data_IF_935918773299
#
_entry.id   IF_935918773299
#
_cell.length_a   1.000
_cell.length_b   1.000
_cell.length_c   1.000
_cell.angle_alpha   90.00
_cell.angle_beta   90.00
_cell.angle_gamma   90.00
#
_symmetry.space_group_name_H-M   'P 1'
#
loop_
_entity.id
_entity.type
_entity.pdbx_description
1 polymer ?
#
# COMPACT_ATOMS: atom_id res chain seq x y z
N UNK A 1 6.87 30.36 -15.95
CA UNK A 1 7.30 30.13 -15.25
C UNK A 1 8.01 29.43 -14.55
N UNK A 2 9.46 29.25 -14.26
CA UNK A 2 10.10 28.13 -14.00
C UNK A 2 10.11 27.57 -12.90
N UNK A 3 9.92 26.58 -12.64
CA UNK A 3 9.67 25.96 -11.60
C UNK A 3 11.07 25.83 -10.82
N UNK A 4 11.60 26.74 -9.88
CA UNK A 4 12.68 26.41 -8.86
C UNK A 4 13.81 24.87 -8.49
N UNK A 5 15.03 24.60 -9.36
CA UNK A 5 15.48 23.67 -9.56
C UNK A 5 15.70 23.08 -8.33
N UNK A 6 15.42 22.57 -7.38
CA UNK A 6 15.28 21.98 -6.12
C UNK A 6 16.98 20.89 -6.72
N UNK A 7 17.74 20.82 -7.01
CA UNK A 7 19.10 20.22 -7.58
C UNK A 7 19.64 20.12 -6.26
N UNK A 8 20.01 18.99 -5.97
CA UNK A 8 20.75 18.76 -4.90
C UNK A 8 20.78 19.76 -3.55
N UNK A 9 19.65 19.84 -3.00
CA UNK A 9 19.92 20.48 -1.56
C UNK A 9 18.54 19.98 -1.33
N UNK A 10 18.71 19.41 0.56
CA UNK A 10 17.75 18.41 1.24
C UNK A 10 16.93 20.16 1.49
N UNK A 11 15.35 19.30 1.14
CA UNK A 11 14.58 19.86 2.20
C UNK A 11 14.94 20.64 3.35
N UNK A 12 14.16 21.81 3.90
CA UNK A 12 14.45 22.39 5.45
C UNK A 12 12.91 21.78 5.85
N UNK A 13 11.55 21.62 5.23
CA UNK A 13 10.38 21.76 5.79
C UNK A 13 9.61 20.85 4.63
N UNK A 14 8.93 19.91 5.61
CA UNK A 14 8.33 19.51 4.98
C UNK A 14 6.83 19.07 5.75
N UNK A 15 5.65 18.78 4.62
CA UNK A 15 4.53 18.97 5.32
C UNK A 15 4.04 17.54 4.68
N UNK A 16 3.34 16.88 6.03
CA UNK A 16 3.02 15.54 6.30
C UNK A 16 1.49 15.31 5.84
N UNK A 17 1.00 15.40 4.43
CA UNK A 17 -0.37 14.82 4.51
C UNK A 17 -1.20 13.74 4.44
N UNK A 18 -0.75 13.16 5.77
CA UNK A 18 -1.51 12.27 6.63
C UNK A 18 -1.60 12.43 7.73
N UNK A 19 -2.40 11.39 8.43
CA UNK A 19 -2.26 11.28 10.21
C UNK A 19 -1.58 10.20 10.05
N UNK A 20 -1.86 9.42 11.53
CA UNK A 20 -1.60 7.78 11.93
C UNK A 20 -0.40 7.73 12.42
N UNK A 21 0.01 6.34 12.21
CA UNK A 21 1.69 5.54 12.56
C UNK A 21 2.69 6.04 11.16
N UNK A 22 1.96 6.60 10.07
CA UNK A 22 2.44 6.64 9.00
C UNK A 22 3.13 8.04 8.90
N UNK A 23 2.05 8.66 9.55
CA UNK A 23 2.53 10.58 9.91
C UNK A 23 3.51 10.64 11.03
N UNK A 24 4.04 9.72 11.94
CA UNK A 24 4.72 9.75 12.72
C UNK A 24 6.11 8.62 12.48
N UNK A 25 5.99 7.68 11.35
CA UNK A 25 6.87 6.97 10.39
C UNK A 25 7.60 7.93 9.92
N UNK A 26 6.89 9.17 9.08
CA UNK A 26 7.51 9.94 8.12
C UNK A 26 8.34 11.30 9.29
N UNK A 27 7.25 11.73 10.08
CA UNK A 27 8.24 12.15 10.97
C UNK A 27 9.67 12.25 11.82
N UNK A 28 9.72 10.84 12.04
CA UNK A 28 10.80 10.41 12.35
C UNK A 28 11.85 10.43 11.57
N UNK A 29 11.16 9.66 10.00
CA UNK A 29 12.45 9.89 9.17
C UNK A 29 13.02 11.65 8.75
N UNK A 30 12.17 11.96 8.66
CA UNK A 30 12.41 13.73 9.07
C UNK A 30 13.61 13.98 9.97
N UNK A 31 13.28 13.60 11.44
CA UNK A 31 14.09 14.23 12.36
C UNK A 31 15.31 13.72 12.13
N UNK A 32 15.62 12.57 12.09
CA UNK A 32 17.11 12.07 11.49
C UNK A 32 17.59 12.35 10.36
N UNK A 33 16.82 12.66 9.54
CA UNK A 33 17.29 13.81 8.15
C UNK A 33 17.70 14.96 8.84
N UNK A 34 17.38 15.74 10.01
CA UNK A 34 17.46 17.38 10.64
C UNK A 34 16.83 17.82 9.37
N UNK A 35 15.32 17.32 9.23
CA UNK A 35 14.54 18.01 8.32
C UNK A 35 12.90 18.40 9.06
N UNK A 36 12.75 19.78 9.03
CA UNK A 36 11.61 20.52 10.25
C UNK A 36 10.52 19.38 9.44
N UNK A 37 9.72 18.90 10.18
CA UNK A 37 8.46 18.02 10.57
C UNK A 37 7.22 19.13 10.68
N UNK A 38 6.22 18.95 9.55
CA UNK A 38 4.73 20.16 9.67
C UNK A 38 3.37 19.45 9.66
N UNK A 39 3.04 18.54 10.51
CA UNK A 39 1.76 17.97 10.93
C UNK A 39 0.65 18.08 10.10
N UNK A 40 -0.63 17.72 9.43
CA UNK A 40 -1.90 18.09 9.83
C UNK A 40 -2.19 17.41 10.50
N UNK A 41 -3.51 17.82 10.85
CA UNK A 41 -4.60 17.28 11.67
C UNK A 41 -6.05 17.68 11.23
N UNK A 42 -7.13 16.67 11.48
CA UNK A 42 -8.57 17.21 11.68
C UNK A 42 -8.45 17.75 13.33
N UNK A 43 -10.14 17.96 13.38
CA UNK A 43 -10.25 18.27 14.66
C UNK A 43 -10.04 17.06 15.67
N UNK A 44 -10.33 15.83 14.96
CA UNK A 44 -10.63 15.02 15.86
C UNK A 44 -9.02 14.18 16.05
N UNK A 45 -8.21 14.75 15.28
CA UNK A 45 -6.71 13.99 15.66
C UNK A 45 -5.84 14.99 16.63
N UNK A 46 -6.56 16.30 16.96
CA UNK A 46 -5.73 16.83 17.77
C UNK A 46 -5.08 16.62 18.83
N UNK A 47 -5.29 15.70 19.50
CA UNK A 47 -4.42 14.72 20.49
C UNK A 47 -3.49 13.78 19.87
N UNK A 48 -3.83 13.46 18.51
CA UNK A 48 -3.01 12.14 17.77
C UNK A 48 -1.23 12.55 17.96
N UNK A 49 -0.44 11.21 17.98
CA UNK A 49 0.87 11.36 18.56
C UNK A 49 1.79 12.09 17.35
N UNK A 50 1.35 12.03 16.26
CA UNK A 50 1.88 12.99 15.13
C UNK A 50 1.61 14.09 15.22
N UNK A 51 0.59 14.99 15.48
CA UNK A 51 0.53 16.64 15.95
C UNK A 51 1.66 16.58 17.14
N UNK A 52 1.82 16.15 18.13
CA UNK A 52 2.94 16.02 19.23
C UNK A 52 4.20 15.73 19.01
N UNK A 53 4.03 15.26 17.70
CA UNK A 53 5.74 14.65 17.47
C UNK A 53 6.50 15.66 16.24
N UNK A 54 5.59 15.96 15.77
CA UNK A 54 6.06 17.07 14.82
C UNK A 54 7.06 18.84 15.05
N UNK A 55 7.47 19.15 14.76
CA UNK A 55 7.96 20.82 14.55
C UNK A 55 6.73 21.44 14.61
N UNK A 56 5.95 20.96 13.93
CA UNK A 56 4.77 22.18 13.91
C UNK A 56 3.14 21.20 13.95
N UNK A 57 2.28 21.96 13.97
CA UNK A 57 0.81 21.16 13.56
C UNK A 57 -0.04 21.92 13.06
N UNK A 58 -0.42 22.19 11.75
CA UNK A 58 -2.01 22.55 11.45
C UNK A 58 -3.31 21.82 11.37
N UNK A 59 -4.04 22.39 11.86
CA UNK A 59 -6.09 22.21 12.02
C UNK A 59 -6.20 22.11 10.55
N UNK A 60 -6.78 21.09 9.68
CA UNK A 60 -6.94 21.59 7.92
C UNK A 60 -8.58 20.95 8.29
N UNK A 61 -9.79 21.25 9.00
CA UNK A 61 -10.91 21.20 9.01
C UNK A 61 -11.68 19.47 9.84
N UNK A 62 -13.03 19.54 10.01
CA UNK A 62 -13.62 18.75 10.86
C UNK A 62 -13.24 17.49 10.49
N UNK A 63 -13.31 16.69 11.47
CA UNK A 63 -13.25 14.87 11.76
C UNK A 63 -13.29 14.22 10.51
N UNK A 64 -14.58 14.44 9.36
CA UNK A 64 -14.85 13.42 8.32
C UNK A 64 -13.66 13.85 7.35
N UNK A 65 -12.95 12.89 6.80
CA UNK A 65 -12.41 12.61 6.45
C UNK A 65 -11.86 13.73 4.61
N UNK A 66 -13.64 13.91 4.18
CA UNK A 66 -13.57 15.21 2.83
C UNK A 66 -13.36 16.26 3.15
N UNK A 67 -13.50 16.83 4.23
CA UNK A 67 -13.78 17.89 4.73
C UNK A 67 -12.56 18.23 5.39
N UNK A 68 -11.44 17.54 5.63
CA UNK A 68 -10.40 17.99 6.57
C UNK A 68 -8.86 17.30 5.14
N UNK A 69 -8.53 16.01 5.42
CA UNK A 69 -7.26 14.87 4.99
C UNK A 69 -7.78 15.12 3.11
N UNK A 70 -9.15 15.07 3.03
CA UNK A 70 -8.82 15.24 1.26
C UNK A 70 -9.26 16.00 0.67
N UNK A 71 -9.58 17.31 1.77
CA UNK A 71 -9.67 18.35 1.03
C UNK A 71 -8.09 19.45 0.80
N UNK A 72 -7.99 19.68 -0.75
CA UNK A 72 -7.06 19.68 -1.27
C UNK A 72 -6.83 21.00 -0.96
N UNK A 73 -7.45 22.14 -0.96
CA UNK A 73 -7.46 23.21 -0.87
C UNK A 73 -7.09 23.55 0.58
N UNK A 74 -8.16 22.78 1.35
CA UNK A 74 -6.72 22.99 2.91
C UNK A 74 -5.58 22.90 3.05
N UNK A 75 -5.10 21.43 2.61
CA UNK A 75 -3.63 21.30 2.20
C UNK A 75 -2.71 22.58 1.68
N UNK A 76 -3.01 22.78 0.53
CA UNK A 76 -2.03 23.61 0.11
C UNK A 76 -2.32 24.99 0.88
N UNK A 77 -3.40 25.86 1.16
CA UNK A 77 -2.88 26.64 2.16
C UNK A 77 -2.33 26.56 3.72
N UNK A 78 -2.35 25.25 3.70
CA UNK A 78 -1.44 24.44 5.26
C UNK A 78 -0.38 24.79 4.91
N UNK A 79 0.08 24.62 3.80
CA UNK A 79 1.45 24.23 2.57
C UNK A 79 2.21 25.75 2.69
N UNK A 80 1.14 26.61 2.19
CA UNK A 80 1.68 27.91 1.70
C UNK A 80 2.18 28.82 3.11
N UNK A 81 1.03 28.88 4.17
CA UNK A 81 0.91 29.44 5.55
C UNK A 81 2.08 29.15 6.34
N UNK A 82 2.87 27.33 6.03
CA UNK A 82 3.60 26.67 6.58
C UNK A 82 5.08 27.36 6.00
N UNK A 83 5.21 27.82 4.60
CA UNK A 83 6.96 27.87 3.84
C UNK A 83 7.03 26.20 3.67
N UNK A 84 6.32 25.57 3.30
CA UNK A 84 6.63 24.27 3.49
C UNK A 84 7.41 24.08 1.77
N UNK A 85 8.28 23.73 2.07
CA UNK A 85 9.12 22.97 0.09
C UNK A 85 8.87 21.73 -0.10
N UNK A 86 8.06 21.16 0.29
CA UNK A 86 7.88 19.95 -0.13
C UNK A 86 6.43 19.14 0.85
N UNK A 87 5.59 18.02 -0.11
CA UNK A 87 4.25 17.16 0.76
C UNK A 87 5.00 15.78 0.80
N UNK A 88 4.51 15.37 1.64
CA UNK A 88 4.69 13.70 2.11
C UNK A 88 3.46 13.01 2.18
N UNK A 89 2.86 12.37 1.22
CA UNK A 89 1.56 11.91 1.03
C UNK A 89 1.00 10.48 2.16
N UNK A 90 2.06 9.80 2.32
CA UNK A 90 1.99 8.54 2.94
C UNK A 90 1.55 7.45 1.96
N UNK A 91 0.38 6.89 2.64
CA UNK A 91 -0.51 5.78 1.58
C UNK A 91 -1.52 6.30 2.50
N UNK A 92 -2.84 5.99 1.62
CA UNK A 92 -4.18 6.04 1.90
C UNK A 92 -4.56 8.13 1.19
N UNK A 93 -5.64 8.60 1.60
CA UNK A 93 -5.80 9.47 1.49
C UNK A 93 -5.97 10.25 0.16
N UNK A 94 -4.86 10.82 0.01
CA UNK A 94 -4.56 11.88 -1.60
C UNK A 94 -3.03 11.27 -1.77
N UNK A 95 -2.68 10.23 -1.78
CA UNK A 95 -1.24 9.75 -1.80
C UNK A 95 -1.54 9.02 -3.37
N UNK A 96 -2.19 8.36 -3.66
CA UNK A 96 -2.47 8.43 -5.00
C UNK A 96 -3.04 9.79 -5.95
N UNK A 97 -3.67 10.31 -5.62
CA UNK A 97 -4.36 11.27 -6.47
C UNK A 97 -3.92 12.75 -7.05
N UNK A 98 -3.95 12.26 -8.56
CA UNK A 98 -3.10 12.70 -9.57
C UNK A 98 -3.23 14.14 -9.84
N UNK A 99 -4.67 14.66 -8.90
CA UNK A 99 -5.03 15.80 -8.71
C UNK A 99 -4.57 17.06 -7.79
N UNK A 100 -3.91 16.24 -6.78
CA UNK A 100 -3.46 16.89 -5.79
C UNK A 100 -2.17 16.82 -5.58
N UNK A 101 -1.52 16.38 -6.75
CA UNK A 101 0.41 16.15 -7.44
C UNK A 101 0.52 17.46 -8.29
N UNK A 102 -0.80 17.80 -9.28
CA UNK A 102 -0.46 18.36 -9.79
C UNK A 102 -0.88 19.66 -9.70
N UNK A 103 -1.91 20.16 -8.33
CA UNK A 103 -1.80 21.46 -7.62
C UNK A 103 -0.61 21.76 -6.84
N UNK A 104 0.23 20.98 -6.29
CA UNK A 104 1.19 20.56 -5.74
C UNK A 104 2.22 21.50 -7.02
N UNK A 105 2.74 20.45 -7.79
CA UNK A 105 3.63 20.99 -8.76
C UNK A 105 3.04 22.60 -9.21
N UNK A 106 2.04 22.83 -9.04
CA UNK A 106 1.55 24.15 -9.87
C UNK A 106 1.85 24.93 -8.81
N UNK A 107 1.80 25.10 -7.42
CA UNK A 107 1.84 25.94 -6.52
C UNK A 107 3.42 25.84 -6.17
N UNK A 108 4.30 25.30 -6.96
CA UNK A 108 5.81 25.29 -6.57
C UNK A 108 6.55 24.69 -5.48
N UNK A 109 5.84 23.65 -5.03
CA UNK A 109 6.02 22.55 -4.16
C UNK A 109 6.14 21.38 -4.37
N UNK A 110 7.47 20.63 -3.90
CA UNK A 110 7.57 19.15 -4.33
C UNK A 110 6.42 18.32 -3.45
N UNK A 111 6.01 17.57 -4.51
CA UNK A 111 4.96 16.09 -4.33
C UNK A 111 6.15 14.91 -4.26
N UNK A 112 6.17 14.58 -2.49
CA UNK A 112 7.04 13.30 -2.21
C UNK A 112 6.87 12.01 -3.17
N UNK A 113 6.33 11.97 -4.34
CA UNK A 113 6.23 10.70 -4.78
C UNK A 113 6.19 10.69 -6.57
N UNK A 114 5.87 10.04 -7.02
CA UNK A 114 5.82 9.77 -8.41
C UNK A 114 4.93 11.19 -8.83
N UNK A 115 5.23 11.84 -10.51
CA UNK A 115 4.53 12.77 -11.09
C UNK A 115 3.10 12.43 -11.13
N UNK A 116 2.37 13.71 -11.20
CA UNK A 116 0.63 13.36 -11.52
C UNK A 116 0.20 12.96 -12.88
N UNK A 117 1.12 12.54 -14.12
CA UNK A 117 0.82 12.11 -15.46
C UNK A 117 1.03 10.04 -14.91
N UNK A 118 2.36 9.86 -14.23
CA UNK A 118 2.40 8.65 -14.06
C UNK A 118 1.47 8.52 -12.91
N UNK A 119 1.11 9.09 -11.94
CA UNK A 119 -0.54 8.48 -11.23
C UNK A 119 -1.73 8.48 -11.94
N UNK A 120 -1.44 9.00 -12.72
CA UNK A 120 -2.85 8.98 -13.58
C UNK A 120 -2.99 8.06 -14.59
N UNK A 121 -2.06 7.13 -15.24
CA UNK A 121 -1.59 6.39 -16.26
C UNK A 121 -1.62 4.88 -15.41
N UNK A 122 -1.22 5.09 -14.30
CA UNK A 122 -1.24 3.98 -13.45
C UNK A 122 -2.52 3.51 -12.61
N UNK A 123 -3.14 4.88 -12.42
CA UNK A 123 -4.35 5.07 -11.51
C UNK A 123 -6.05 4.40 -12.40
N UNK A 124 -5.06 4.05 -13.88
CA UNK A 124 -6.47 3.44 -14.60
C UNK A 124 -5.68 2.19 -14.98
N UNK A 125 -6.61 1.06 -14.46
CA UNK A 125 -6.34 -0.50 -14.72
C UNK A 125 -6.10 -1.07 -15.83
N UNK A 126 -7.48 -0.20 -17.05
CA UNK A 126 -7.31 -0.61 -18.73
C UNK A 126 -5.78 -0.11 -19.08
N UNK A 127 -5.67 1.15 -18.92
CA UNK A 127 -4.53 1.46 -19.32
C UNK A 127 -2.74 1.16 -18.57
N UNK A 128 -2.99 0.54 -17.54
CA UNK A 128 -1.83 -0.04 -16.87
C UNK A 128 -1.66 -1.24 -17.08
N UNK A 129 -2.67 -2.03 -17.47
CA UNK A 129 -2.58 -3.42 -18.10
C UNK A 129 -2.32 -3.36 -19.14
N UNK A 130 -2.84 -2.55 -20.47
CA UNK A 130 -2.46 -2.40 -21.72
C UNK A 130 -0.40 -1.90 -21.85
N UNK A 131 -0.10 -1.24 -21.03
CA UNK A 131 1.49 -0.49 -20.79
C UNK A 131 2.27 -1.98 -20.51
N UNK A 132 1.70 -2.37 -19.76
CA UNK A 132 2.32 -3.61 -19.17
C UNK A 132 2.43 -5.09 -19.86
N UNK A 133 1.24 -4.93 -21.03
CA UNK A 133 1.15 -5.72 -22.40
C UNK A 133 2.13 -5.64 -23.28
N UNK A 134 2.22 -4.58 -23.98
CA UNK A 134 2.62 -3.28 -24.84
C UNK A 134 4.27 -3.55 -24.15
N UNK A 135 5.10 -3.81 -23.00
CA UNK A 135 5.90 -3.86 -22.68
C UNK A 135 6.51 -5.42 -21.95
N UNK A 136 5.43 -6.15 -22.39
CA UNK A 136 5.67 -8.05 -22.05
C UNK A 136 5.86 -8.39 -21.02
N UNK A 137 5.08 -7.59 -19.94
CA UNK A 137 5.12 -7.85 -18.68
C UNK A 137 3.98 -8.80 -18.77
N UNK A 138 3.93 -10.09 -18.02
CA UNK A 138 2.83 -11.23 -18.26
C UNK A 138 1.87 -10.60 -17.55
N UNK A 139 0.67 -10.63 -18.26
CA UNK A 139 -0.44 -10.10 -17.78
C UNK A 139 -1.95 -11.43 -18.27
N UNK A 140 -2.80 -11.55 -17.42
CA UNK A 140 -3.91 -12.29 -17.22
C UNK A 140 -4.29 -12.54 -18.89
N UNK A 141 -5.51 -13.29 -19.54
CA UNK A 141 -6.24 -12.59 -20.61
C UNK A 141 -6.94 -12.16 -20.50
N UNK A 142 -7.44 -10.85 -20.75
CA UNK A 142 -8.32 -10.07 -20.82
C UNK A 142 -8.73 -9.54 -21.99
N UNK A 143 -10.18 -8.28 -21.87
CA UNK A 143 -10.67 -7.78 -22.58
C UNK A 143 -9.76 -6.72 -23.52
N UNK A 144 -8.55 -6.20 -23.22
CA UNK A 144 -7.77 -5.39 -23.83
C UNK A 144 -8.29 -3.96 -24.05
N UNK A 145 -9.46 -3.66 -23.28
CA UNK A 145 -10.08 -2.87 -23.27
C UNK A 145 -11.41 -2.28 -22.39
N UNK A 146 -11.60 -1.20 -21.90
CA UNK A 146 -13.17 -1.59 -21.25
C UNK A 146 -14.06 -1.28 -22.21
N UNK A 147 -15.39 -2.41 -21.57
CA UNK A 147 -16.39 -3.14 -22.38
C UNK A 147 -17.38 -2.06 -22.57
N UNK A 148 -18.07 -2.32 -23.90
CA UNK A 148 -19.16 -1.28 -23.92
C UNK A 148 -20.57 -1.42 -23.37
N UNK A 149 -20.86 -2.65 -23.67
CA UNK A 149 -22.19 -3.36 -23.17
C UNK A 149 -22.08 -4.88 -23.00
N UNK A 150 -23.41 -5.46 -22.58
CA UNK A 150 -23.58 -6.81 -22.35
C UNK A 150 -22.97 -8.01 -23.31
N UNK A 151 -23.50 -7.53 -24.65
CA UNK A 151 -23.10 -8.34 -25.88
C UNK A 151 -21.81 -8.47 -26.54
N UNK A 152 -20.45 -7.20 -25.97
CA UNK A 152 -19.72 -7.32 -25.93
C UNK A 152 -18.96 -8.19 -24.95
N UNK A 153 -19.83 -7.54 -23.25
CA UNK A 153 -18.98 -8.73 -22.53
C UNK A 153 -19.28 -10.31 -22.66
N UNK A 154 -19.92 -10.53 -23.67
CA UNK A 154 -20.43 -12.32 -23.63
C UNK A 154 -19.22 -12.46 -24.38
N UNK A 155 -18.93 -11.47 -25.79
CA UNK A 155 -18.09 -11.99 -27.06
C UNK A 155 -16.76 -12.62 -26.67
N UNK A 156 -16.29 -11.21 -25.75
CA UNK A 156 -14.81 -11.76 -24.45
C UNK A 156 -14.70 -12.38 -23.66
N UNK A 157 -15.79 -12.48 -22.63
CA UNK A 157 -16.00 -13.70 -22.24
C UNK A 157 -15.97 -15.07 -22.40
N UNK A 158 -16.36 -15.71 -23.95
CA UNK A 158 -16.13 -16.59 -24.61
C UNK A 158 -14.91 -17.02 -25.33
N UNK A 159 -13.88 -15.61 -25.47
CA UNK A 159 -12.62 -15.64 -26.27
C UNK A 159 -11.57 -15.78 -24.56
N UNK A 160 -12.24 -15.25 -23.61
CA UNK A 160 -11.49 -15.78 -22.81
C UNK A 160 -11.24 -17.35 -22.02
N UNK A 161 -12.16 -17.96 -22.04
CA UNK A 161 -12.97 -18.76 -21.17
C UNK A 161 -12.95 -18.51 -20.06
N UNK A 162 -14.74 -19.13 -19.27
CA UNK A 162 -14.89 -19.38 -17.61
C UNK A 162 -13.97 -20.18 -16.96
N UNK A 163 -13.93 -19.74 -15.57
CA UNK A 163 -14.39 -18.50 -14.88
C UNK A 163 -13.97 -17.26 -15.30
N UNK A 164 -14.71 -15.93 -15.47
CA UNK A 164 -14.29 -14.61 -15.58
C UNK A 164 -14.37 -13.82 -14.53
N UNK A 165 -13.37 -12.43 -14.08
CA UNK A 165 -13.57 -11.79 -13.17
C UNK A 165 -13.63 -10.53 -14.51
N UNK A 166 -15.43 -9.75 -13.62
CA UNK A 166 -15.36 -8.48 -13.78
C UNK A 166 -14.81 -6.91 -13.05
N UNK A 167 -13.98 -6.49 -13.62
CA UNK A 167 -13.23 -5.24 -13.00
C UNK A 167 -13.66 -3.86 -13.34
N UNK A 168 -13.61 -2.93 -12.29
CA UNK A 168 -13.74 -1.90 -12.40
C UNK A 168 -12.58 -1.13 -12.99
N UNK A 169 -12.48 -0.77 -14.14
CA UNK A 169 -11.41 0.30 -14.47
C UNK A 169 -10.72 1.41 -13.71
N UNK A 170 -11.65 1.81 -12.89
CA UNK A 170 -10.72 3.07 -11.89
C UNK A 170 -11.35 2.61 -10.14
N UNK A 171 -10.35 3.24 -9.50
CA UNK A 171 -10.49 2.52 -7.91
C UNK A 171 -9.83 1.02 -7.56
N UNK A 172 -9.49 0.63 -6.32
CA UNK A 172 -9.24 -0.22 -5.70
C UNK A 172 -9.98 -1.30 -4.29
N UNK A 173 -9.37 -2.19 -3.96
CA UNK A 173 -9.72 -2.29 -2.65
C UNK A 173 -11.12 -3.31 -3.20
N UNK A 174 -11.14 -4.00 -4.19
CA UNK A 174 -12.23 -5.18 -4.55
C UNK A 174 -13.57 -4.71 -4.95
N UNK A 175 -13.24 -3.24 -5.03
CA UNK A 175 -14.95 -2.92 -5.25
C UNK A 175 -15.34 -2.90 -6.75
N UNK A 176 -16.87 -3.35 -7.15
CA UNK A 176 -16.76 -3.30 -8.64
C UNK A 176 -16.86 -4.77 -9.04
N UNK A 177 -15.77 -5.14 -8.26
CA UNK A 177 -15.89 -6.86 -8.62
C UNK A 177 -16.91 -7.90 -8.74
N UNK A 178 -17.00 -8.85 -10.01
CA UNK A 178 -17.57 -10.13 -10.06
C UNK A 178 -17.32 -10.79 -10.33
N UNK A 179 -17.23 -12.30 -9.56
CA UNK A 179 -16.94 -13.37 -10.34
C UNK A 179 -18.38 -14.00 -11.29
N UNK A 180 -17.48 -14.17 -12.35
CA UNK A 180 -18.77 -14.75 -13.00
C UNK A 180 -18.19 -16.59 -13.80
N UNK A 181 -19.15 -17.50 -13.81
CA UNK A 181 -18.95 -19.00 -13.38
C UNK A 181 -18.88 -19.03 -14.85
N UNK A 182 -20.74 -18.72 -14.77
CA UNK A 182 -20.91 -19.19 -16.70
C UNK A 182 -21.65 -17.87 -17.28
N UNK A 183 -21.95 -18.34 -18.60
CA UNK A 183 -22.56 -17.19 -19.33
C UNK A 183 -24.19 -16.76 -19.05
N UNK A 184 -24.83 -17.44 -18.35
CA UNK A 184 -26.21 -16.94 -17.82
C UNK A 184 -25.92 -16.12 -16.91
N UNK A 185 -25.04 -15.92 -16.05
CA UNK A 185 -24.77 -15.03 -15.19
C UNK A 185 -24.34 -13.64 -15.67
N UNK A 186 -23.72 -13.17 -16.49
CA UNK A 186 -22.73 -12.16 -17.67
C UNK A 186 -23.57 -11.53 -17.05
N UNK A 187 -24.51 -10.81 -17.41
CA UNK A 187 -24.84 -9.66 -18.09
C UNK A 187 -25.61 -8.88 -16.77
N UNK A 188 -26.06 -9.74 -15.69
CA UNK A 188 -26.22 -9.75 -14.68
C UNK A 188 -25.43 -9.14 -13.86
N UNK A 189 -24.50 -9.45 -13.57
CA UNK A 189 -23.01 -9.50 -13.32
C UNK A 189 -22.33 -8.42 -13.34
N UNK A 190 -22.60 -7.92 -15.20
CA UNK A 190 -21.61 -6.63 -15.97
C UNK A 190 -22.40 -5.48 -15.14
N UNK A 191 -24.07 -5.01 -15.21
CA UNK A 191 -24.80 -4.40 -14.95
C UNK A 191 -24.35 -3.71 -13.59
N UNK A 192 -24.28 -5.12 -12.48
CA UNK A 192 -24.29 -4.92 -11.46
C UNK A 192 -22.52 -4.42 -10.95
N UNK A 193 -21.24 -4.69 -11.61
CA UNK A 193 -20.18 -4.12 -11.68
C UNK A 193 -19.95 -2.43 -12.04
N UNK A 194 -20.84 -2.46 -13.15
CA UNK A 194 -21.00 -1.14 -13.66
C UNK A 194 -21.30 -0.58 -12.75
N UNK A 195 -22.94 -0.32 -12.11
CA UNK A 195 -23.54 0.50 -10.98
C UNK A 195 -22.79 0.48 -9.68
N UNK A 196 -22.27 -1.04 -9.43
CA UNK A 196 -21.10 -0.56 -8.26
C UNK A 196 -19.61 0.77 -8.67
N UNK A 197 -19.57 0.84 -9.88
CA UNK A 197 -18.21 1.34 -10.22
C UNK A 197 -18.76 3.06 -9.99
N UNK A 198 -19.85 3.09 -10.90
CA UNK A 198 -20.42 4.49 -10.66
C UNK A 198 -20.37 5.32 -9.54
N UNK A 199 -21.12 3.77 -8.62
CA UNK A 199 -21.32 5.04 -7.26
C UNK A 199 -19.95 4.80 -6.34
N UNK A 200 -19.17 4.19 -6.94
CA UNK A 200 -18.10 4.07 -5.73
C UNK A 200 -16.97 4.83 -6.23
N UNK A 201 -16.75 5.01 -7.79
CA UNK A 201 -15.64 6.15 -8.32
C UNK A 201 -16.00 7.11 -9.22
N UNK A 202 -17.46 7.22 -9.45
CA UNK A 202 -17.76 7.97 -10.58
C UNK A 202 -17.72 7.81 -11.88
N UNK A 203 -17.25 6.18 -11.89
CA UNK A 203 -16.81 5.97 -13.20
C UNK A 203 -17.33 4.55 -13.82
N UNK A 204 -18.14 4.68 -14.54
CA UNK A 204 -18.65 2.80 -15.02
C UNK A 204 -18.12 2.20 -16.06
N UNK A 205 -16.46 2.61 -16.19
CA UNK A 205 -16.16 1.70 -16.73
C UNK A 205 -15.70 0.47 -16.71
N UNK A 206 -15.93 -1.00 -17.04
CA UNK A 206 -15.84 -2.48 -16.43
C UNK A 206 -15.10 -3.12 -17.44
N UNK A 207 -14.19 -4.00 -17.32
CA UNK A 207 -13.14 -4.41 -18.22
C UNK A 207 -13.63 -6.20 -17.40
N UNK A 208 -13.23 -7.18 -18.38
CA UNK A 208 -12.93 -8.22 -17.95
C UNK A 208 -11.56 -9.41 -18.10
N UNK A 209 -10.88 -9.98 -17.02
CA UNK A 209 -9.89 -10.93 -16.97
C UNK A 209 -10.06 -12.49 -16.78
N UNK A 210 -9.59 -13.32 -17.37
CA UNK A 210 -9.25 -14.43 -16.54
C UNK A 210 -9.33 -14.42 -15.08
N UNK A 211 -10.32 -15.56 -14.73
CA UNK A 211 -9.96 -15.54 -13.08
C UNK A 211 -9.19 -16.80 -12.45
N UNK A 212 -8.23 -16.10 -11.79
CA UNK A 212 -6.86 -16.44 -11.08
C UNK A 212 -7.51 -17.28 -9.94
N UNK A 213 -7.52 -18.76 -10.07
CA UNK A 213 -8.02 -20.07 -8.59
C UNK A 213 -6.89 -19.88 -7.86
N UNK A 214 -7.10 -19.34 -6.57
CA UNK A 214 -6.11 -19.63 -5.35
C UNK A 214 -5.10 -19.11 -5.37
N UNK A 215 -4.76 -17.91 -6.03
CA UNK A 215 -3.32 -17.41 -6.31
C UNK A 215 -2.89 -16.96 -5.28
N UNK A 216 -1.34 -16.59 -5.31
CA UNK A 216 -0.69 -15.86 -4.31
C UNK A 216 -0.74 -14.37 -4.64
N UNK A 217 -1.09 -13.37 -3.81
CA UNK A 217 -0.94 -11.79 -3.89
C UNK A 217 0.79 -11.48 -3.65
N UNK A 218 1.74 -11.80 -4.75
CA UNK A 218 3.43 -11.32 -5.13
C UNK A 218 3.70 -9.88 -5.28
N UNK A 219 3.97 -8.83 -4.62
CA UNK A 219 4.33 -7.56 -5.02
C UNK A 219 5.89 -7.37 -5.07
N UNK A 220 6.46 -6.46 -5.93
CA UNK A 220 7.79 -6.06 -6.01
C UNK A 220 7.75 -4.28 -5.53
N UNK A 221 8.76 -4.41 -4.37
CA UNK A 221 9.05 -3.19 -3.80
C UNK A 221 9.83 -2.38 -5.06
N UNK A 222 9.50 -1.13 -5.26
CA UNK A 222 10.40 -0.26 -6.73
C UNK A 222 10.96 0.97 -6.00
N UNK A 223 12.07 0.90 -6.26
CA UNK A 223 12.66 2.50 -6.05
C UNK A 223 13.11 3.08 -7.29
N UNK A 224 13.20 4.45 -7.61
CA UNK A 224 13.49 5.06 -9.03
C UNK A 224 14.01 6.65 -8.35
N UNK A 225 14.98 6.93 -9.06
CA UNK A 225 15.36 8.46 -8.83
C UNK A 225 14.90 9.04 -10.58
N UNK A 226 15.14 9.91 -10.07
CA UNK A 226 14.79 11.40 -11.64
C UNK A 226 16.13 11.48 -12.60
N UNK A 227 17.37 10.01 -12.16
CA UNK A 227 18.31 10.17 -13.61
C UNK A 227 17.98 9.03 -13.96
N UNK A 228 17.10 8.29 -13.80
CA UNK A 228 16.88 7.08 -15.30
C UNK A 228 17.19 5.90 -13.99
N UNK A 229 18.01 5.70 -13.21
CA UNK A 229 17.95 4.74 -12.13
C UNK A 229 16.80 4.00 -11.15
N UNK A 230 16.77 2.70 -11.96
CA UNK A 230 15.70 1.82 -11.58
C UNK A 230 15.85 0.68 -10.60
N UNK A 231 15.66 0.21 -9.40
CA UNK A 231 15.89 -1.11 -8.51
C UNK A 231 14.45 -1.76 -8.21
N UNK A 232 14.81 -2.82 -7.79
CA UNK A 232 13.33 -3.27 -7.31
C UNK A 232 14.53 -4.06 -5.67
N UNK A 233 13.83 -3.94 -4.11
CA UNK A 233 14.07 -4.05 -3.33
C UNK A 233 13.48 -5.90 -2.60
N UNK A 234 13.18 -6.50 -4.02
CA UNK A 234 12.99 -7.74 -3.30
C UNK A 234 11.25 -7.95 -3.60
N UNK A 235 10.23 -9.47 -2.89
CA UNK A 235 9.51 -9.41 -3.27
C UNK A 235 8.61 -9.21 -1.38
N UNK A 236 7.35 -8.90 -1.61
CA UNK A 236 6.44 -9.15 -0.62
C UNK A 236 5.95 -10.19 -0.78
N UNK A 237 5.04 -11.18 0.35
CA UNK A 237 3.83 -12.00 0.10
C UNK A 237 2.54 -11.67 0.77
N UNK A 238 2.36 -11.33 0.38
CA UNK A 238 0.80 -10.09 1.25
C UNK A 238 -0.75 -11.29 0.65
N UNK A 239 -0.65 -12.56 0.64
CA UNK A 239 -1.42 -13.47 0.41
C UNK A 239 -2.52 -13.55 1.15
N UNK A 240 -1.90 -13.80 2.36
CA UNK A 240 -3.56 -13.34 3.82
C UNK A 240 -4.25 -11.80 3.68
N UNK A 241 -4.90 -12.10 3.26
CA UNK A 241 -6.35 -10.76 2.66
C UNK A 241 -7.66 -11.66 3.50
N UNK A 242 -7.89 -10.18 4.05
CA UNK A 242 -9.88 -10.42 4.29
C UNK A 242 -10.46 -9.11 3.23
N UNK A 243 -11.06 -9.76 2.55
CA UNK A 243 -12.08 -9.15 1.42
C UNK A 243 -10.97 -7.96 0.94
N UNK A 244 -10.09 -8.70 0.19
CA UNK A 244 -8.63 -8.00 -0.19
C UNK A 244 -8.44 -6.67 0.13
N UNK A 245 -8.25 -7.19 1.57
CA UNK A 245 -7.14 -6.16 2.53
C UNK A 245 -6.11 -6.73 3.35
N UNK A 246 -5.02 -6.64 3.12
CA UNK A 246 -3.96 -7.43 3.82
C UNK A 246 -3.76 -7.22 5.27
N UNK A 247 -3.63 -8.73 5.97
CA UNK A 247 -3.98 -8.49 7.22
C UNK A 247 -2.27 -8.85 8.08
N UNK A 248 -1.85 -9.83 6.88
CA UNK A 248 -0.40 -9.97 7.07
C UNK A 248 0.67 -10.30 5.83
N UNK A 249 1.70 -9.58 6.22
CA UNK A 249 3.01 -9.99 5.07
C UNK A 249 3.82 -10.36 5.57
N UNK A 250 5.30 -10.96 4.50
CA UNK A 250 6.21 -11.38 5.03
C UNK A 250 6.99 -11.04 3.98
N UNK A 251 8.68 -11.16 4.23
CA UNK A 251 9.73 -11.13 3.19
C UNK A 251 10.73 -11.51 3.54
N UNK A 252 11.13 -12.35 2.81
CA UNK A 252 11.05 -13.30 1.35
C UNK A 252 9.85 -13.76 0.89
N UNK A 253 8.89 -13.69 -0.05
CA UNK A 253 8.05 -14.90 -0.07
C UNK A 253 8.25 -16.46 0.20
N UNK A 254 7.67 -17.29 1.31
CA UNK A 254 8.31 -18.51 1.10
C UNK A 254 7.46 -19.69 -0.39
N UNK A 255 7.10 -19.03 -1.26
CA UNK A 255 6.92 -19.80 -2.41
C UNK A 255 7.78 -19.19 -3.42
N UNK A 256 8.45 -18.11 -3.64
CA UNK A 256 9.61 -17.44 -4.22
C UNK A 256 10.92 -17.78 -3.78
N UNK A 257 11.34 -18.48 -5.23
CA UNK A 257 13.04 -19.02 -5.01
C UNK A 257 13.48 -17.88 -6.24
N UNK A 258 15.40 -17.39 -6.38
CA UNK A 258 16.05 -16.86 -6.10
C UNK A 258 15.91 -16.25 -7.73
N UNK A 259 15.19 -17.32 -8.50
CA UNK A 259 14.93 -17.35 -10.11
C UNK A 259 13.97 -16.67 -10.61
N UNK A 260 13.03 -16.66 -9.55
CA UNK A 260 11.52 -16.35 -9.85
C UNK A 260 11.21 -15.21 -9.31
N UNK A 261 12.40 -14.82 -8.20
CA UNK A 261 12.52 -13.32 -7.85
C UNK A 261 13.57 -12.07 -8.86
N UNK A 262 13.82 -12.99 -9.57
CA UNK A 262 14.72 -11.96 -10.55
C UNK A 262 14.02 -11.69 -11.67
N UNK A 263 13.26 -12.96 -12.20
CA UNK A 263 11.76 -12.42 -13.01
C UNK A 263 10.86 -11.71 -12.92
N UNK A 264 10.23 -12.07 -11.60
CA UNK A 264 9.48 -10.20 -10.92
C UNK A 264 9.86 -9.37 -11.36
N UNK A 265 11.31 -9.53 -10.69
CA UNK A 265 11.94 -8.50 -10.04
C UNK A 265 11.85 -7.38 -11.44
N UNK A 266 12.48 -8.27 -12.73
CA UNK A 266 13.03 -7.76 -13.66
C UNK A 266 11.73 -7.06 -14.72
N UNK A 267 10.44 -7.90 -14.35
CA UNK A 267 9.44 -7.26 -14.90
C UNK A 267 8.47 -6.42 -14.65
N UNK A 268 8.86 -5.91 -13.18
CA UNK A 268 8.82 -4.40 -12.00
C UNK A 268 9.55 -3.32 -12.81
N UNK A 269 11.00 -3.39 -13.12
CA UNK A 269 11.86 -3.05 -13.35
C UNK A 269 11.64 -2.36 -14.36
N UNK A 270 11.26 -3.56 -15.34
CA UNK A 270 10.84 -3.21 -17.00
C UNK A 270 9.28 -2.33 -17.26
N UNK A 271 8.32 -2.56 -16.44
CA UNK A 271 7.55 -1.86 -16.30
C UNK A 271 7.59 0.15 -15.73
N UNK A 272 8.36 -0.08 -14.78
CA UNK A 272 8.95 1.37 -14.38
C UNK A 272 9.82 1.77 -15.05
N UNK A 273 10.48 1.46 -15.48
CA UNK A 273 11.17 2.31 -16.87
C UNK A 273 10.52 2.56 -18.15
N UNK A 274 9.42 1.72 -18.54
CA UNK A 274 8.74 2.23 -20.03
C UNK A 274 8.02 3.23 -19.46
N UNK A 275 7.07 3.68 -17.90
CA UNK A 275 6.46 4.33 -17.73
C UNK A 275 7.50 6.20 -16.99
N UNK A 276 8.81 5.56 -17.16
CA UNK A 276 9.74 6.48 -16.67
C UNK A 276 8.89 6.80 -15.35
N UNK A 277 9.08 5.72 -14.22
CA UNK A 277 8.24 5.89 -13.17
C UNK A 277 9.64 6.70 -12.19
N UNK A 278 9.51 7.38 -11.16
CA UNK A 278 10.07 8.04 -10.27
C UNK A 278 9.90 7.94 -8.75
N UNK A 279 10.56 8.17 -8.17
CA UNK A 279 10.23 7.72 -6.72
C UNK A 279 10.07 5.90 -6.29
N UNK A 280 9.26 6.07 -5.00
CA UNK A 280 9.05 4.78 -4.71
C UNK A 280 7.57 4.21 -4.87
N UNK A 281 7.41 2.79 -5.69
CA UNK A 281 6.16 2.79 -6.00
C UNK A 281 6.25 0.75 -5.50
N UNK A 282 5.01 0.10 -6.28
CA UNK A 282 4.97 -1.00 -5.73
C UNK A 282 4.03 -1.90 -6.96
N UNK A 283 5.15 -3.00 -7.72
CA UNK A 283 4.13 -3.58 -8.78
C UNK A 283 3.97 -5.12 -8.00
N UNK A 284 2.12 -5.52 -8.22
CA UNK A 284 1.70 -6.39 -7.79
C UNK A 284 1.43 -7.12 -8.67
N UNK A 285 1.34 -8.49 -8.68
CA UNK A 285 1.24 -9.78 -8.94
C UNK A 285 0.55 -10.68 -8.61
N UNK A 286 -0.59 -11.25 -9.66
CA UNK A 286 -0.70 -12.88 -9.08
C UNK A 286 0.21 -13.90 -9.56
N UNK A 287 -0.12 -14.55 -8.68
CA UNK A 287 1.00 -16.16 -8.84
C UNK A 287 0.44 -17.42 -8.81
N UNK A 288 0.41 -18.01 -10.18
CA UNK A 288 -0.39 -19.13 -9.89
C UNK A 288 -0.07 -20.67 -9.72
N UNK A 289 -0.80 -21.56 -9.15
CA UNK A 289 0.02 -22.67 -8.39
C UNK A 289 1.16 -23.22 -9.17
N UNK A 290 1.71 -23.17 -10.66
CA UNK A 290 2.42 -23.44 -11.64
C UNK A 290 3.84 -22.26 -11.44
N UNK A 291 3.02 -21.21 -10.47
CA UNK A 291 4.73 -20.22 -10.83
C UNK A 291 4.58 -19.35 -11.80
N UNK A 292 3.60 -19.50 -12.54
CA UNK A 292 3.64 -17.72 -13.40
C UNK A 292 2.87 -16.82 -12.53
N UNK A 293 3.62 -15.65 -12.74
CA UNK A 293 2.83 -14.42 -12.69
C UNK A 293 2.56 -13.43 -13.48
N UNK A 294 1.62 -12.75 -13.08
CA UNK A 294 0.36 -12.00 -13.33
C UNK A 294 0.72 -10.37 -13.45
N UNK A 295 0.67 -9.68 -13.71
CA UNK A 295 0.43 -7.95 -13.80
C UNK A 295 -1.00 -7.84 -13.02
N UNK A 296 -1.01 -7.32 -11.88
CA UNK A 296 -2.19 -6.81 -11.21
C UNK A 296 -2.60 -5.50 -11.30
N UNK A 297 -1.55 -4.39 -11.08
CA UNK A 297 -1.89 -3.48 -10.80
C UNK A 297 -0.56 -2.73 -10.01
N UNK A 298 0.15 -1.75 -9.97
CA UNK A 298 1.38 -0.76 -9.86
C UNK A 298 0.34 0.98 -8.19
N UNK A 299 0.73 0.46 -7.62
CA UNK A 299 0.85 1.45 -6.45
C UNK A 299 1.78 2.56 -6.62
N UNK A 300 1.53 3.51 -6.67
CA UNK A 300 2.09 4.87 -7.04
C UNK A 300 2.49 5.54 -5.80
N UNK A 301 2.83 5.03 -5.01
CA UNK A 301 3.69 5.18 -3.35
C UNK A 301 4.08 4.27 -2.56
N UNK A 302 4.31 4.26 -1.48
CA UNK A 302 4.73 4.03 -0.21
C UNK A 302 3.54 2.77 -0.01
N UNK A 303 4.23 1.61 0.49
CA UNK A 303 2.98 0.85 1.38
C UNK A 303 2.70 0.74 2.34
N UNK A 304 1.62 0.05 3.23
CA UNK A 304 1.64 0.03 4.50
C UNK A 304 2.72 -1.03 5.30
N UNK A 305 3.18 -2.41 4.54
CA UNK A 305 3.93 -3.20 4.60
C UNK A 305 5.25 -3.52 4.12
N UNK A 306 5.77 -1.58 3.91
CA UNK A 306 7.42 -1.22 3.55
C UNK A 306 7.99 -1.77 4.69
N UNK A 307 7.94 -1.69 6.25
CA UNK A 307 8.43 -2.00 7.02
C UNK A 307 9.49 -3.80 6.87
N UNK A 308 8.55 -4.88 6.12
CA UNK A 308 9.60 -6.00 6.05
C UNK A 308 10.29 -5.95 5.04
N UNK A 309 10.58 -5.19 3.81
CA UNK A 309 10.99 -4.78 3.17
C UNK A 309 12.68 -4.36 3.76
N UNK A 310 12.05 -2.90 4.59
CA UNK A 310 13.29 -2.37 5.18
C UNK A 310 14.16 -3.30 5.88
N UNK A 311 13.64 -4.11 6.66
CA UNK A 311 14.10 -5.05 7.33
C UNK A 311 15.37 -6.21 7.05
N UNK A 312 14.53 -6.49 5.99
CA UNK A 312 15.42 -7.50 4.98
C UNK A 312 16.81 -7.11 4.35
N UNK A 313 16.35 -6.10 3.68
CA UNK A 313 16.90 -4.81 2.86
C UNK A 313 18.47 -3.89 3.75
N UNK A 314 17.67 -3.73 4.76
CA UNK A 314 18.43 -2.43 5.42
C UNK A 314 18.60 -1.49 4.64
N UNK A 315 17.38 -1.08 3.60
CA UNK A 315 17.23 0.43 3.26
C UNK A 315 15.88 0.68 3.75
N UNK A 316 16.15 2.09 4.12
CA UNK A 316 14.84 2.80 5.09
C UNK A 316 14.06 3.28 3.35
N UNK A 317 13.23 3.30 3.41
CA UNK A 317 12.42 3.65 2.14
C UNK A 317 11.42 5.15 2.14
N UNK A 318 11.26 5.52 3.47
CA UNK A 318 10.74 6.58 3.26
C UNK A 318 11.74 8.08 3.57
N UNK A 319 13.07 7.37 3.77
CA UNK A 319 14.43 8.33 3.92
C UNK A 319 15.07 8.24 2.09
N UNK A 320 14.53 7.39 1.16
CA UNK A 320 14.66 6.93 0.43
C UNK A 320 13.83 8.23 -0.64
N UNK A 321 12.61 7.75 -0.28
CA UNK A 321 11.62 8.88 -1.01
C UNK A 321 12.15 10.68 -0.66
N UNK A 322 12.87 10.61 -0.01
CA UNK A 322 12.85 12.09 0.70
C UNK A 322 13.50 12.79 -0.36
N UNK A 323 15.11 11.91 -0.14
CA UNK A 323 16.03 11.84 -1.25
C UNK A 323 16.06 11.98 -2.73
N UNK A 324 15.18 11.18 -3.17
CA UNK A 324 15.43 10.93 -4.69
C UNK A 324 13.76 12.50 -4.88
N UNK A 325 12.95 12.93 -3.92
CA UNK A 325 12.44 13.89 -4.05
C UNK A 325 13.22 15.18 -4.15
N UNK A 326 14.22 15.14 -3.55
CA UNK A 326 15.23 16.36 -3.16
C UNK A 326 16.46 16.48 -4.46
N UNK A 327 16.25 15.41 -5.68
CA UNK A 327 16.95 14.95 -6.74
C UNK A 327 18.10 14.58 -6.55
N UNK A 328 18.66 14.14 -5.31
CA UNK A 328 19.77 13.05 -5.39
C UNK A 328 19.54 11.92 -5.75
N UNK A 329 20.64 10.85 -6.76
CA UNK A 329 20.86 9.89 -7.28
C UNK A 329 20.46 8.90 -6.11
N UNK A 330 20.18 7.49 -6.50
CA UNK A 330 20.39 5.93 -5.86
C UNK A 330 21.45 6.00 -5.68
N UNK A 331 21.57 5.96 -3.68
CA UNK A 331 22.99 5.53 -3.69
C UNK A 331 23.83 4.03 -3.78
N UNK A 332 22.78 3.06 -4.30
CA UNK A 332 23.08 1.68 -4.26
C UNK A 332 22.44 1.57 -5.85
N UNK A 333 22.89 0.36 -6.42
CA UNK A 333 22.97 -0.44 -7.58
C UNK A 333 22.13 -1.92 -7.51
N UNK A 334 21.28 -1.70 -8.45
CA UNK A 334 20.50 -3.73 -8.27
C UNK A 334 21.46 -4.37 -7.79
N UNK A 335 22.88 -4.94 -8.17
CA UNK A 335 23.54 -5.60 -7.82
C UNK A 335 24.21 -5.85 -6.46
N UNK A 336 23.72 -4.38 -5.63
CA UNK A 336 24.36 -4.62 -3.92
C UNK A 336 23.27 -4.71 -3.42
N UNK A 337 21.65 -5.12 -3.70
CA UNK A 337 21.11 -5.41 -2.67
C UNK A 337 20.75 -6.68 -2.85
N UNK A 338 21.19 -6.81 -0.83
CA UNK A 338 21.00 -8.05 -0.86
C UNK A 338 19.65 -8.26 0.22
N UNK A 339 19.08 -9.32 0.66
CA UNK A 339 17.73 -9.55 0.70
C UNK A 339 18.66 -10.82 2.29
N UNK A 340 18.21 -10.50 3.42
CA UNK A 340 18.65 -11.48 4.72
C UNK A 340 17.67 -11.70 5.64
N UNK A 341 17.67 -12.84 5.68
CA UNK A 341 17.00 -12.74 7.22
C UNK A 341 15.39 -12.86 6.37
N UNK A 342 14.12 -13.08 7.52
CA UNK A 342 12.99 -13.34 7.43
C UNK A 342 12.43 -12.10 7.90
N UNK A 343 11.48 -11.05 7.53
CA UNK A 343 10.57 -10.59 8.41
C UNK A 343 9.07 -10.47 8.04
N UNK A 344 7.99 -10.66 9.09
CA UNK A 344 6.60 -10.67 9.08
C UNK A 344 6.14 -9.76 9.47
N UNK A 345 5.18 -8.95 9.39
CA UNK A 345 4.34 -7.85 9.85
C UNK A 345 2.94 -8.61 9.80
N UNK A 346 2.12 -7.92 11.33
CA UNK A 346 1.11 -8.16 11.38
C UNK A 346 0.54 -6.65 11.47
N UNK A 347 -0.69 -7.11 10.54
CA UNK A 347 -1.68 -5.30 11.24
C UNK A 347 -2.07 -5.74 12.28
N UNK A 348 -1.79 -4.99 13.19
CA UNK A 348 -2.79 -4.96 14.50
C UNK A 348 -4.39 -3.41 14.32
N UNK A 349 -5.34 -4.26 14.13
CA UNK A 349 -6.62 -3.45 13.78
C UNK A 349 -7.42 -3.57 15.15
N UNK A 350 -8.29 -2.29 15.55
CA UNK A 350 -9.33 -2.05 16.54
C UNK A 350 -10.57 -2.78 15.81
N UNK A 351 -10.36 -3.81 16.20
CA UNK A 351 -12.06 -4.96 15.54
C UNK A 351 -12.21 -5.96 16.74
N UNK A 352 -13.33 -6.47 16.38
CA UNK A 352 -13.61 -7.78 16.94
C UNK A 352 -13.18 -8.50 16.11
N UNK A 353 -12.08 -9.74 16.66
CA UNK A 353 -11.47 -11.04 16.26
C UNK A 353 -12.48 -11.82 15.74
N UNK A 354 -13.65 -11.89 15.59
CA UNK A 354 -14.39 -13.19 15.21
C UNK A 354 -15.15 -12.42 13.89
N UNK A 355 -16.70 -10.79 14.27
CA UNK A 355 -17.18 -10.34 13.32
C UNK A 355 -16.56 -9.53 12.68
N UNK A 356 -15.64 -8.92 12.61
CA UNK A 356 -14.40 -8.14 12.20
C UNK A 356 -15.14 -6.80 11.96
N UNK A 357 -16.06 -6.67 12.49
CA UNK A 357 -16.79 -5.31 13.35
C UNK A 357 -15.08 -4.26 14.01
N UNK A 358 -15.37 -3.08 13.57
CA UNK A 358 -14.29 -1.95 13.48
C UNK A 358 -15.07 -1.29 15.74
N UNK A 359 -14.14 -1.12 16.62
CA UNK A 359 -14.19 -1.36 17.83
C UNK A 359 -13.22 -0.02 18.07
N UNK A 360 -13.70 1.01 17.65
CA UNK A 360 -13.58 2.05 18.07
C UNK A 360 -13.53 2.30 19.60
N UNK A 361 -12.63 3.30 20.12
CA UNK A 361 -12.82 3.81 21.77
C UNK A 361 -11.49 4.20 22.06
N UNK A 362 -11.59 4.08 23.36
CA UNK A 362 -10.29 4.56 24.72
C UNK A 362 -9.57 3.78 24.64
N UNK A 363 -8.25 3.38 24.84
CA UNK A 363 -7.24 3.08 24.79
C UNK A 363 -6.53 3.08 26.60
N UNK A 364 -7.48 2.55 27.22
CA UNK A 364 -7.66 1.98 28.86
C UNK A 364 -6.05 1.62 29.81
N UNK A 365 -5.51 1.02 28.45
CA UNK A 365 -3.88 -0.31 29.15
C UNK A 365 -3.11 -0.52 27.81
N UNK A 366 -1.99 -0.10 27.78
CA UNK A 366 -1.39 -0.55 26.69
C UNK A 366 -0.16 -0.53 26.97
N UNK A 367 0.74 -2.40 26.73
CA UNK A 367 1.77 -2.71 26.37
C UNK A 367 2.09 -3.18 25.49
N UNK A 368 3.69 -2.77 24.78
CA UNK A 368 4.10 -2.69 23.44
C UNK A 368 5.20 -4.04 23.77
N UNK A 369 5.01 -5.16 22.97
CA UNK A 369 6.00 -5.93 22.80
C UNK A 369 7.80 -5.22 22.39
N UNK A 370 8.57 -6.07 23.01
CA UNK A 370 10.15 -5.19 22.80
C UNK A 370 10.89 -6.47 22.55
N UNK A 371 12.34 -6.13 22.62
CA UNK A 371 13.61 -6.99 22.91
C UNK A 371 14.25 -6.95 20.95
N UNK A 372 15.24 -8.05 20.57
CA UNK A 372 15.98 -7.86 19.68
C UNK A 372 14.83 -8.30 18.44
N UNK A 373 15.07 -7.73 17.52
CA UNK A 373 14.48 -7.93 16.10
C UNK A 373 12.61 -7.70 15.81
N UNK A 374 12.26 -7.01 17.28
CA UNK A 374 10.67 -6.50 17.02
C UNK A 374 10.73 -4.93 17.20
N UNK A 375 10.02 -4.70 16.10
CA UNK A 375 10.07 -3.26 15.62
C UNK A 375 8.01 -3.11 15.43
N UNK A 376 7.54 -1.86 16.05
CA UNK A 376 6.38 -1.34 15.91
C UNK A 376 6.21 0.00 15.87
N UNK A 377 5.11 0.12 14.73
CA UNK A 377 5.27 1.17 13.86
C UNK A 377 3.58 1.88 13.92
N UNK A 378 4.03 2.67 14.85
CA UNK A 378 2.22 2.78 15.56
C UNK A 378 1.80 4.54 16.02
N UNK A 379 0.80 5.02 16.34
CA UNK A 379 0.82 6.42 16.81
C UNK A 379 -0.12 6.30 18.00
N UNK A 380 -0.99 4.78 18.42
CA UNK A 380 -1.31 5.20 20.01
C UNK A 380 -0.84 5.26 20.95
N UNK A 381 -1.22 5.59 22.03
CA UNK A 381 -0.64 5.49 23.74
C UNK A 381 -2.31 5.11 24.98
N UNK A 382 -1.57 4.94 25.37
CA UNK A 382 -2.63 4.62 26.77
C UNK A 382 -3.50 5.68 27.48
N UNK A 383 -4.32 6.01 27.25
CA UNK A 383 -5.78 6.95 27.36
C UNK A 383 -5.98 7.82 25.82
N UNK A 384 -5.29 7.16 24.54
CA UNK A 384 -5.62 7.74 23.12
C UNK A 384 -7.05 7.05 22.96
N UNK A 385 -8.11 7.94 22.37
CA UNK A 385 -9.05 7.72 21.47
C UNK A 385 -9.38 7.86 20.53
N UNK A 386 -9.50 6.53 20.06
CA UNK A 386 -9.23 5.59 18.66
C UNK A 386 -10.53 6.17 17.83
N UNK A 387 -10.21 6.91 16.90
CA UNK A 387 -11.33 7.55 15.57
C UNK A 387 -12.23 6.64 15.12
N UNK A 388 -13.67 7.28 15.16
CA UNK A 388 -14.30 6.35 14.42
C UNK A 388 -14.67 6.36 12.91
N UNK A 389 -13.87 7.82 12.52
CA UNK A 389 -13.78 8.61 11.59
C UNK A 389 -12.91 8.02 10.11
N UNK A 390 -12.03 7.08 10.64
CA UNK A 390 -10.73 6.70 9.71
C UNK A 390 -10.68 5.37 9.44
N UNK A 391 -9.42 4.43 8.70
CA UNK A 391 -9.08 3.30 9.47
C UNK A 391 -8.97 2.81 10.60
N UNK A 392 -9.29 1.55 11.02
CA UNK A 392 -8.83 0.75 12.10
C UNK A 392 -7.16 0.58 12.81
N UNK A 393 -6.62 0.43 11.96
CA UNK A 393 -4.98 0.37 11.84
C UNK A 393 -4.34 1.19 13.14
N UNK A 394 -4.15 0.04 14.11
CA UNK A 394 -3.82 1.20 14.96
C UNK A 394 -1.79 0.74 15.48
N UNK A 395 -1.71 -0.41 14.69
CA UNK A 395 -0.23 -0.04 14.89
C UNK A 395 0.44 -1.36 13.10
N UNK A 396 1.49 -1.68 13.01
CA UNK A 396 2.25 -2.78 12.58
C UNK A 396 3.35 -3.13 13.37
N UNK A 397 2.87 -4.68 13.81
CA UNK A 397 3.71 -5.08 14.64
C UNK A 397 4.90 -6.15 13.36
N UNK A 398 6.18 -5.67 13.53
CA UNK A 398 7.01 -6.15 12.79
C UNK A 398 8.36 -7.10 13.07
N UNK A 399 8.35 -8.33 13.01
CA UNK A 399 9.34 -9.09 13.65
C UNK A 399 10.45 -9.08 11.92
N UNK A 400 11.66 -9.53 12.67
CA UNK A 400 13.27 -9.95 11.75
C UNK A 400 13.30 -10.87 12.83
N UNK A 401 13.83 -11.94 11.71
CA UNK A 401 14.77 -13.16 12.43
C UNK A 401 15.94 -13.41 11.30
N UNK A 402 16.32 -14.50 10.95
CA UNK A 402 17.77 -15.31 10.50
C UNK A 402 16.58 -15.90 9.37
N UNK A 403 15.79 -16.64 10.11
CA UNK A 403 15.09 -17.87 9.58
C UNK A 403 13.38 -17.76 9.85
N UNK A 404 12.57 -17.69 8.30
CA UNK A 404 11.40 -17.45 8.61
C UNK A 404 10.89 -18.53 10.13
N UNK A 405 11.16 -19.69 10.28
CA UNK A 405 10.73 -20.42 11.85
C UNK A 405 10.84 -19.11 12.83
N UNK A 406 11.81 -18.68 12.69
CA UNK A 406 12.66 -17.81 14.27
C UNK A 406 11.77 -16.78 14.19
N UNK A 407 11.15 -15.76 13.00
CA UNK A 407 10.70 -15.12 12.86
C UNK A 407 9.06 -15.38 13.41
N UNK A 408 8.26 -16.32 13.05
CA UNK A 408 7.44 -17.18 13.38
C UNK A 408 6.96 -17.11 14.80
N UNK A 409 8.35 -18.13 15.29
CA UNK A 409 8.06 -17.99 16.73
C UNK A 409 8.33 -16.55 17.59
N UNK A 410 9.03 -15.73 17.04
CA UNK A 410 9.35 -14.06 17.67
C UNK A 410 8.19 -13.44 16.98
N UNK A 411 7.53 -13.49 16.69
CA UNK A 411 5.84 -12.73 16.12
C UNK A 411 5.16 -13.31 17.33
N UNK A 412 5.28 -14.90 17.61
CA UNK A 412 4.17 -15.60 18.62
C UNK A 412 4.11 -15.03 19.85
N UNK A 413 5.39 -14.57 19.92
CA UNK A 413 6.11 -14.11 21.52
C UNK A 413 5.71 -12.60 21.45
N UNK A 414 5.87 -11.78 20.66
CA UNK A 414 5.64 -10.89 20.32
C UNK A 414 4.07 -10.42 20.86
N UNK A 415 3.23 -11.23 19.94
CA UNK A 415 1.78 -11.11 20.02
C UNK A 415 0.90 -11.38 21.02
N UNK A 416 1.94 -12.42 22.15
CA UNK A 416 1.41 -12.68 23.42
C UNK A 416 1.52 -11.54 24.56
N UNK A 417 2.73 -10.71 24.39
CA UNK A 417 2.99 -9.88 25.19
C UNK A 417 1.91 -8.23 24.56
N UNK A 418 1.88 -8.09 23.64
CA UNK A 418 0.98 -6.86 22.98
C UNK A 418 -0.29 -6.73 23.64
N UNK A 419 -0.54 -6.46 25.13
CA UNK A 419 -1.70 -5.80 25.24
C UNK A 419 -2.52 -4.50 25.02
N UNK A 420 -3.85 -4.44 24.81
CA UNK A 420 -4.28 -3.39 24.55
C UNK A 420 -5.58 -3.84 25.05
N UNK A 421 -6.12 -2.99 26.11
CA UNK A 421 -7.39 -2.97 27.35
C UNK A 421 -8.01 -1.47 26.30
N UNK A 422 -9.60 -1.67 26.68
CA UNK A 422 -10.49 -0.93 26.96
C UNK A 422 -11.59 -0.63 24.71
N UNK A 423 -10.36 -1.68 24.00
CA UNK A 423 -11.03 -2.00 22.63
C UNK A 423 -10.65 -3.81 22.55
N UNK A 424 -11.52 -3.58 21.44
CA UNK A 424 -10.90 -5.30 20.79
C UNK A 424 -10.06 -5.11 19.76
N UNK A 425 -9.36 -6.06 19.75
CA UNK A 425 -8.47 -6.20 19.06
C UNK A 425 -8.52 -7.50 17.75
N UNK A 426 -7.59 -7.48 16.42
CA UNK A 426 -7.63 -8.41 15.58
C UNK A 426 -6.29 -9.82 16.29
N UNK A 427 -5.56 -8.92 17.66
CA UNK A 427 -4.34 -9.93 18.00
C UNK A 427 -4.82 -11.35 18.28
N UNK A 428 -5.96 -11.70 18.79
CA UNK A 428 -6.22 -12.96 18.91
C UNK A 428 -6.38 -14.04 17.50
N UNK A 429 -6.66 -13.34 16.10
CA UNK A 429 -6.50 -13.61 14.80
C UNK A 429 -5.02 -14.11 14.69
N UNK A 430 -4.48 -13.32 14.69
CA UNK A 430 -2.77 -13.30 14.24
C UNK A 430 -2.30 -14.42 14.90
N UNK A 431 -2.67 -14.71 16.45
CA UNK A 431 -2.14 -15.87 17.05
C UNK A 431 -2.34 -17.32 16.40
N UNK A 432 -3.90 -17.46 16.18
CA UNK A 432 -4.31 -18.70 15.80
C UNK A 432 -3.20 -18.40 14.57
N UNK A 433 -3.15 -17.77 13.21
CA UNK A 433 -2.62 -17.87 11.81
C UNK A 433 -0.72 -17.92 12.60
N UNK A 434 -0.40 -17.63 13.63
CA UNK A 434 1.06 -18.18 14.10
C UNK A 434 1.37 -19.70 13.86
N UNK A 435 0.04 -20.49 14.22
CA UNK A 435 -0.03 -21.69 15.14
C UNK A 435 -0.80 -22.47 13.83
N UNK A 436 -1.19 -22.39 13.17
CA UNK A 436 -1.44 -22.49 11.76
C UNK A 436 -0.78 -23.75 11.04
N UNK A 437 -1.07 -24.74 10.52
CA UNK A 437 -0.22 -25.74 9.89
C UNK A 437 0.67 -25.46 8.89
N UNK A 438 -0.77 -24.53 8.01
CA UNK A 438 -0.45 -24.41 6.40
C UNK A 438 0.37 -23.50 6.64
N UNK A 439 -0.01 -22.02 7.24
CA UNK A 439 0.87 -20.90 7.43
C UNK A 439 2.60 -21.52 7.53
N UNK A 440 2.73 -22.18 8.72
CA UNK A 440 4.11 -22.59 9.02
C UNK A 440 4.76 -23.18 8.14
N UNK A 441 3.71 -24.48 7.55
CA UNK A 441 4.35 -25.08 5.63
C UNK A 441 4.61 -24.17 4.68
N UNK A 442 3.73 -22.30 4.58
CA UNK A 442 4.05 -21.72 3.53
C UNK A 442 3.55 -21.91 2.84
N UNK A 443 2.01 -22.37 2.81
CA UNK A 443 1.08 -22.78 2.20
C UNK A 443 -0.13 -21.84 2.23
N UNK A 444 -0.07 -20.85 1.70
CA UNK A 444 -0.85 -19.68 1.82
C UNK A 444 -1.47 -18.92 0.26
N UNK A 445 -2.60 -18.78 0.18
CA UNK A 445 -3.55 -18.16 -0.74
C UNK A 445 -4.29 -17.05 -0.69
N UNK A 446 -5.25 -16.15 -1.17
CA UNK A 446 -6.08 -15.33 -1.08
C UNK A 446 -6.90 -15.73 -0.15
N UNK A 447 -7.23 -16.71 -0.86
CA UNK A 447 -8.50 -17.66 0.36
C UNK A 447 -8.35 -18.21 1.89
N UNK A 448 -6.72 -17.83 2.09
CA UNK A 448 -6.34 -18.47 3.29
C UNK A 448 -7.09 -18.37 4.20
N UNK A 449 -7.60 -17.17 4.27
CA UNK A 449 -8.51 -16.98 6.24
C UNK A 449 -9.81 -17.37 6.01
N UNK A 450 -10.29 -17.91 4.46
CA UNK A 450 -11.83 -18.10 4.75
C UNK A 450 -12.22 -19.29 5.81
N UNK A 451 -10.98 -19.49 5.93
CA UNK A 451 -11.41 -21.06 7.43
C UNK A 451 -11.04 -20.30 8.62
N UNK A 452 -10.71 -19.08 8.74
CA UNK A 452 -10.83 -19.17 10.60
C UNK A 452 -12.22 -18.09 10.34
N UNK A 453 -12.93 -17.48 9.55
CA UNK A 453 -14.36 -16.82 9.39
C UNK A 453 -15.51 -17.23 9.57
#
# INVERSE_FOLDING_TARGET
MLVPAFRNRMFKKILIANRGEIAVRIIRACKEMGIKSLAVYSEADREALHTRNADGAICIGPAKSKDSYLNITSLISAMEVADAEAVHPGYGFLAENSGFAEACEKCGIKFIGPTSTVMRLMGNKVQAKKIAEELKVPVLPWSNRALSDEKDAIEVSKKIGFPVLIKAASGGGGRGMKLVHTQASLAASFNMAKSEAVAAFGDGEVFIERFCELPRHIEIQLVADEHGNVVHLGERECSIQRRHQKILEESPSPAVDAKLRHKIGEAAVKLAKGINYTNVGTVEFLMDKNKNFYFMEMNTRVQVEHPITELVTGIDIVKEQIKIASGQKLAFKQKSIAMTGHAIECRINAEDPKTFVPCPGKITELVLPGGPGVRIDTAIYCGYNVPSHYDNLLAKLVVYSETRQEAIIRMTRALEEFHIAGIKTNIPLHLKIMRDHDFIAGKTDIDFLSRFT
#
